data_IF_155940283059
#
_entry.id   IF_155940283059
#
_cell.length_a   1.000
_cell.length_b   1.000
_cell.length_c   1.000
_cell.angle_alpha   90.00
_cell.angle_beta   90.00
_cell.angle_gamma   90.00
#
_symmetry.space_group_name_H-M   'P 1'
#
loop_
_entity.id
_entity.type
_entity.pdbx_description
1 polymer ?
#
# COMPACT_ATOMS: atom_id res chain seq x y z
N UNK A 1 12.98 -12.55 19.92
CA UNK A 1 12.39 -11.30 19.31
C UNK A 1 12.08 -11.08 18.16
N UNK A 2 13.13 -11.73 17.04
CA UNK A 2 13.33 -11.71 15.55
C UNK A 2 11.97 -12.63 14.87
N UNK A 3 11.56 -13.32 15.50
CA UNK A 3 10.60 -14.51 15.42
C UNK A 3 9.24 -13.36 15.42
N UNK A 4 8.89 -12.56 16.40
CA UNK A 4 7.64 -12.10 17.05
C UNK A 4 7.19 -10.72 16.05
N UNK A 5 8.63 -10.17 15.13
CA UNK A 5 8.76 -8.89 14.70
C UNK A 5 8.29 -9.68 13.26
N UNK A 6 8.70 -10.96 12.48
CA UNK A 6 8.19 -11.55 11.12
C UNK A 6 7.09 -11.25 11.60
N UNK A 7 5.98 -11.95 12.42
CA UNK A 7 5.00 -12.78 12.70
C UNK A 7 3.84 -11.46 12.85
N UNK A 8 4.15 -10.58 13.27
CA UNK A 8 3.60 -9.21 13.44
C UNK A 8 3.55 -8.12 11.99
N UNK A 9 5.10 -8.54 11.25
CA UNK A 9 5.14 -7.90 10.22
C UNK A 9 3.88 -8.55 9.44
N UNK A 10 4.18 -9.74 9.09
CA UNK A 10 3.08 -10.86 7.95
C UNK A 10 1.76 -10.43 8.97
N UNK A 11 1.05 -9.92 9.65
CA UNK A 11 -0.21 -9.85 10.56
C UNK A 11 -0.84 -9.12 9.91
N UNK A 12 0.03 -7.77 9.61
CA UNK A 12 -0.64 -6.90 8.98
C UNK A 12 0.26 -6.37 7.67
N UNK A 13 1.06 -7.10 7.16
CA UNK A 13 2.04 -6.86 5.55
C UNK A 13 0.77 -7.58 4.71
N UNK A 14 0.04 -8.76 5.53
CA UNK A 14 -0.75 -9.73 4.32
C UNK A 14 -1.99 -8.89 3.98
N UNK A 15 -2.69 -8.14 4.60
CA UNK A 15 -4.13 -7.20 4.46
C UNK A 15 -3.77 -5.89 3.85
N UNK A 16 -2.76 -5.45 4.12
CA UNK A 16 -1.94 -4.37 3.41
C UNK A 16 -1.86 -4.47 1.85
N UNK A 17 -1.04 -5.38 1.69
CA UNK A 17 -0.97 -5.83 0.44
C UNK A 17 -1.97 -6.83 -0.72
N UNK A 18 -3.13 -7.53 0.10
CA UNK A 18 -4.22 -8.17 -0.09
C UNK A 18 -4.80 -6.78 -0.74
N UNK A 19 -5.09 -6.08 0.10
CA UNK A 19 -5.90 -4.69 -0.69
C UNK A 19 -5.55 -4.04 -2.17
N UNK A 20 -4.14 -3.79 -1.85
CA UNK A 20 -3.78 -2.57 -2.62
C UNK A 20 -3.60 -3.57 -4.24
N UNK A 21 -3.69 -4.87 -3.83
CA UNK A 21 -3.22 -5.79 -4.93
C UNK A 21 -5.05 -5.85 -5.33
N UNK A 22 -5.21 -6.25 -5.21
CA UNK A 22 -6.92 -6.17 -5.40
C UNK A 22 -7.10 -4.54 -5.86
N UNK A 23 -7.33 -3.57 -5.58
CA UNK A 23 -7.80 -2.34 -6.14
C UNK A 23 -6.57 -2.33 -7.62
N UNK A 24 -5.41 -2.33 -7.67
CA UNK A 24 -4.20 -2.14 -8.78
C UNK A 24 -4.85 -3.32 -9.74
N UNK A 25 -5.26 -4.76 -9.71
CA UNK A 25 -5.58 -5.62 -10.31
C UNK A 25 -7.05 -4.93 -10.87
N UNK A 26 -7.91 -4.43 -10.49
CA UNK A 26 -9.44 -4.28 -10.59
C UNK A 26 -8.85 -2.50 -11.47
N UNK A 27 -8.05 -2.29 -11.35
CA UNK A 27 -7.90 -0.29 -12.25
C UNK A 27 -6.96 -0.99 -13.40
N UNK A 28 -6.23 -1.91 -13.43
CA UNK A 28 -6.04 -2.66 -14.96
C UNK A 28 -6.57 -2.22 -16.37
N UNK A 29 -7.56 -3.01 -15.93
CA UNK A 29 -8.35 -1.98 -18.07
C UNK A 29 -8.43 -0.43 -18.22
N UNK A 30 -8.82 -0.04 -16.66
CA UNK A 30 -9.11 1.55 -16.39
C UNK A 30 -7.48 1.97 -17.39
N UNK A 31 -6.42 1.65 -16.50
CA UNK A 31 -4.90 2.11 -16.86
C UNK A 31 -4.69 1.56 -18.38
N UNK A 32 -5.29 0.79 -19.05
CA UNK A 32 -4.57 0.02 -20.27
C UNK A 32 -6.20 0.78 -21.45
N UNK A 33 -6.59 2.15 -20.93
CA UNK A 33 -7.44 2.81 -21.71
C UNK A 33 -8.96 1.48 -22.40
N UNK A 34 -9.43 0.10 -21.87
CA UNK A 34 -10.16 -0.18 -22.41
C UNK A 34 -11.68 0.10 -21.75
N UNK A 35 -11.91 1.33 -22.62
CA UNK A 35 -13.66 1.52 -22.42
C UNK A 35 -13.78 2.44 -23.22
N UNK A 36 -15.10 3.02 -22.85
CA UNK A 36 -15.80 4.49 -23.87
C UNK A 36 -14.84 5.70 -22.57
N UNK A 37 -14.64 6.58 -23.46
CA UNK A 37 -13.59 7.57 -22.50
C UNK A 37 -12.21 7.06 -21.60
N UNK A 38 -11.77 5.70 -22.36
CA UNK A 38 -10.50 5.45 -22.07
C UNK A 38 -9.06 6.27 -22.10
N UNK A 39 -8.89 6.98 -23.07
CA UNK A 39 -8.37 8.40 -23.42
C UNK A 39 -8.05 9.12 -21.93
N UNK A 40 -8.58 9.53 -21.53
CA UNK A 40 -9.54 10.12 -20.41
C UNK A 40 -8.93 9.72 -19.10
N UNK A 41 -9.44 8.39 -19.33
CA UNK A 41 -9.50 7.32 -17.58
C UNK A 41 -7.99 6.99 -17.35
N UNK A 42 -7.33 6.59 -18.50
CA UNK A 42 -6.40 5.91 -18.72
C UNK A 42 -4.85 6.13 -17.80
N UNK A 43 -4.95 7.64 -18.10
CA UNK A 43 -3.33 8.96 -17.21
C UNK A 43 -4.14 8.15 -15.47
N UNK A 44 -5.54 8.41 -15.20
CA UNK A 44 -6.02 8.90 -13.80
C UNK A 44 -5.65 7.28 -13.13
N UNK A 45 -5.98 6.02 -13.77
CA UNK A 45 -5.99 4.30 -13.04
C UNK A 45 -4.39 4.28 -13.32
N UNK A 46 -3.64 5.03 -14.34
CA UNK A 46 -2.11 5.03 -14.32
C UNK A 46 -1.63 5.25 -12.66
N UNK A 47 -1.81 6.76 -12.40
CA UNK A 47 -1.75 7.98 -11.42
C UNK A 47 -2.29 7.17 -9.73
N UNK A 48 -3.30 6.12 -10.19
CA UNK A 48 -3.62 5.97 -9.12
C UNK A 48 -3.03 4.82 -8.13
N UNK A 49 -2.59 3.64 -9.77
CA UNK A 49 -1.71 2.10 -9.06
C UNK A 49 -0.59 2.98 -8.89
N UNK A 50 0.04 4.17 -9.30
CA UNK A 50 1.46 4.87 -8.68
C UNK A 50 0.86 4.66 -7.69
N UNK A 51 0.36 5.61 -7.05
CA UNK A 51 0.04 6.19 -5.45
C UNK A 51 -0.08 5.22 -5.16
N UNK A 52 -0.68 4.20 -5.37
CA UNK A 52 -1.04 2.71 -4.54
C UNK A 52 -0.04 2.03 -3.97
N UNK A 53 1.20 1.57 -5.00
CA UNK A 53 2.64 1.38 -4.75
C UNK A 53 3.13 2.63 -3.51
N UNK A 54 3.21 3.83 -3.95
CA UNK A 54 4.02 4.62 -3.41
C UNK A 54 3.09 4.74 -1.55
N UNK A 55 1.84 4.59 -1.67
CA UNK A 55 1.59 4.27 -0.22
C UNK A 55 1.44 3.13 0.59
N UNK A 56 1.46 2.13 -0.18
CA UNK A 56 1.88 0.43 0.22
C UNK A 56 3.16 0.38 1.08
N UNK A 57 4.09 1.40 0.20
CA UNK A 57 5.45 1.12 0.80
C UNK A 57 5.73 2.50 2.01
N UNK A 58 5.22 3.60 1.68
CA UNK A 58 5.05 4.47 2.82
C UNK A 58 4.46 3.81 3.86
N UNK A 59 3.48 3.38 3.57
CA UNK A 59 2.50 2.95 5.22
C UNK A 59 3.49 1.62 5.94
N UNK A 60 3.88 0.63 5.07
CA UNK A 60 4.42 -0.30 5.76
C UNK A 60 6.04 0.13 6.22
N UNK A 61 6.44 1.54 5.60
CA UNK A 61 7.72 1.81 6.84
C UNK A 61 7.00 3.29 7.88
N UNK A 62 6.33 4.02 7.55
CA UNK A 62 5.81 4.95 7.93
C UNK A 62 5.19 4.09 9.61
N UNK A 63 4.32 3.18 9.27
CA UNK A 63 3.56 2.71 10.91
C UNK A 63 4.59 2.11 12.17
N UNK A 64 5.58 1.31 11.15
CA UNK A 64 6.69 0.70 12.28
C UNK A 64 7.44 2.29 13.07
N UNK A 65 7.71 3.14 12.15
CA UNK A 65 8.36 4.38 12.28
C UNK A 65 7.80 5.33 13.16
N UNK A 66 6.20 5.29 13.30
CA UNK A 66 5.26 6.31 14.23
C UNK A 66 5.59 5.62 15.17
N UNK A 67 5.47 3.93 15.22
CA UNK A 67 5.14 3.59 16.55
C UNK A 67 6.37 3.35 17.63
N UNK A 68 7.34 3.06 16.85
CA UNK A 68 8.90 3.13 17.49
C UNK A 68 8.65 4.53 17.80
N UNK A 69 8.67 5.63 17.70
CA UNK A 69 9.12 7.04 17.84
C UNK A 69 7.65 7.26 19.04
N UNK A 70 6.51 6.36 18.92
CA UNK A 70 5.92 6.60 20.26
C UNK A 70 5.86 6.15 21.18
N UNK A 71 6.49 4.70 21.61
CA UNK A 71 6.58 4.14 22.37
C UNK A 71 7.99 4.07 22.82
N UNK A 72 9.35 4.60 21.71
CA UNK A 72 10.62 4.72 21.98
C UNK A 72 10.12 6.20 23.11
N UNK A 73 9.07 7.16 23.53
CA UNK A 73 9.01 7.76 23.84
C UNK A 73 8.46 7.75 25.48
N UNK A 74 7.82 6.07 25.64
CA UNK A 74 7.22 6.20 26.74
C UNK A 74 7.93 4.83 28.07
N UNK A 75 9.66 5.16 27.30
CA UNK A 75 10.66 4.02 27.96
C UNK A 75 11.49 4.76 28.56
N UNK A 76 11.23 6.52 28.72
CA UNK A 76 12.66 7.31 29.69
C UNK A 76 11.49 8.29 30.06
#
# INVERSE_FOLDING_TARGET
AAHAAVQAGVTRFRPVLMTALAMIIGMVPMALGLGEGGEQNAPLGRAVIGGLIFATVATLFFVPTVFKLIHGRRSA
#
